data_IF_237068265057
#
_entry.id   IF_237068265057
#
_cell.length_a   1.000
_cell.length_b   1.000
_cell.length_c   1.000
_cell.angle_alpha   90.00
_cell.angle_beta   90.00
_cell.angle_gamma   90.00
#
_symmetry.space_group_name_H-M   'P 1'
#
loop_
_entity.id
_entity.type
_entity.pdbx_description
1 polymer ?
#
# COMPACT_ATOMS: atom_id res chain seq x y z
N UNK A 1 -16.56 0.98 -20.74
CA UNK A 1 -16.83 2.75 -20.59
C UNK A 1 -17.52 3.28 -19.77
N UNK A 2 -18.89 3.83 -20.54
CA UNK A 2 -19.75 4.65 -19.63
C UNK A 2 -20.16 4.26 -18.60
N UNK A 3 -20.69 2.79 -18.06
CA UNK A 3 -20.84 2.36 -16.76
C UNK A 3 -19.15 2.52 -15.87
N UNK A 4 -17.94 2.05 -16.19
CA UNK A 4 -17.26 2.01 -15.66
C UNK A 4 -16.82 3.77 -15.02
N UNK A 5 -17.45 4.50 -15.73
CA UNK A 5 -17.27 5.76 -15.41
C UNK A 5 -17.82 6.29 -14.26
N UNK A 6 -19.35 5.92 -14.25
CA UNK A 6 -20.19 5.80 -13.29
C UNK A 6 -19.91 5.25 -12.03
N UNK A 7 -19.27 3.58 -12.07
CA UNK A 7 -18.80 3.45 -10.98
C UNK A 7 -17.70 3.89 -10.11
N UNK A 8 -16.77 4.74 -11.22
CA UNK A 8 -15.43 5.70 -10.66
C UNK A 8 -16.13 6.67 -10.33
N UNK A 9 -17.34 7.18 -10.51
CA UNK A 9 -17.90 8.05 -9.78
C UNK A 9 -18.24 8.15 -8.40
N UNK A 10 -19.38 7.48 -8.46
CA UNK A 10 -19.75 6.34 -7.37
C UNK A 10 -18.84 6.05 -6.24
N UNK A 11 -17.88 5.65 -6.59
CA UNK A 11 -16.39 4.87 -5.20
C UNK A 11 -15.86 6.76 -5.12
N UNK A 12 -15.53 7.56 -6.16
CA UNK A 12 -14.65 9.28 -5.80
C UNK A 12 -15.90 9.26 -4.94
N UNK A 13 -16.99 9.24 -4.96
CA UNK A 13 -18.25 10.27 -4.23
C UNK A 13 -18.34 9.18 -3.07
N UNK A 14 -18.07 8.51 -2.71
CA UNK A 14 -18.18 7.36 -1.25
C UNK A 14 -16.78 8.00 -0.29
N UNK A 15 -15.75 8.22 -1.14
CA UNK A 15 -14.48 8.62 -0.38
C UNK A 15 -14.40 10.13 0.26
N UNK A 16 -15.98 10.88 -0.43
CA UNK A 16 -15.69 12.49 -0.25
C UNK A 16 -15.97 12.12 1.17
N UNK A 17 -17.75 12.01 1.97
CA UNK A 17 -17.76 12.12 3.43
C UNK A 17 -16.27 11.70 4.98
N UNK A 18 -15.52 10.46 3.90
CA UNK A 18 -14.58 9.89 4.52
C UNK A 18 -13.34 11.02 4.88
N UNK A 19 -13.20 11.43 3.86
CA UNK A 19 -12.34 13.26 3.45
C UNK A 19 -12.32 14.31 3.96
N UNK A 20 -13.95 14.29 4.29
CA UNK A 20 -15.07 15.09 5.05
C UNK A 20 -14.55 15.32 6.74
N UNK A 21 -14.52 13.82 6.85
CA UNK A 21 -14.91 13.72 8.50
C UNK A 21 -13.45 13.78 9.22
N UNK A 22 -12.58 13.14 7.94
CA UNK A 22 -11.27 13.68 8.72
C UNK A 22 -10.83 15.01 8.49
N UNK A 23 -11.08 16.04 7.59
CA UNK A 23 -10.75 17.09 7.65
C UNK A 23 -11.42 18.28 8.45
N UNK A 24 -12.36 17.41 9.43
CA UNK A 24 -13.45 17.76 10.02
C UNK A 24 -12.91 17.99 11.21
N UNK A 25 -12.21 16.36 11.76
CA UNK A 25 -11.76 15.67 13.15
C UNK A 25 -10.09 16.92 13.29
N UNK A 26 -9.45 16.91 12.36
CA UNK A 26 -8.53 17.48 12.10
C UNK A 26 -8.69 19.23 12.34
N UNK A 27 -9.55 20.02 12.03
CA UNK A 27 -9.74 21.48 12.37
C UNK A 27 -10.21 21.21 13.52
N UNK A 28 -11.06 20.80 13.79
CA UNK A 28 -11.91 20.55 15.51
C UNK A 28 -10.15 20.32 16.56
N UNK A 29 -9.70 19.30 16.20
CA UNK A 29 -8.50 19.36 17.29
C UNK A 29 -7.24 20.46 16.74
N UNK A 30 -7.76 21.52 16.31
CA UNK A 30 -6.61 22.12 16.01
C UNK A 30 -5.13 22.16 15.07
N UNK A 31 -5.11 20.90 14.84
CA UNK A 31 -3.84 19.99 13.89
C UNK A 31 -4.20 20.47 13.09
N UNK A 32 -2.18 21.22 12.48
CA UNK A 32 -2.18 22.28 11.58
C UNK A 32 -1.48 21.45 10.08
N UNK A 33 -2.29 20.52 9.90
CA UNK A 33 -1.84 19.62 8.75
C UNK A 33 -2.49 20.11 7.23
N UNK A 34 -3.63 21.26 7.93
CA UNK A 34 -4.01 21.78 6.51
C UNK A 34 -4.69 21.20 5.21
N UNK A 35 -4.02 20.99 3.90
CA UNK A 35 -4.12 20.51 2.87
C UNK A 35 -3.46 19.23 2.88
N UNK A 36 -3.03 18.38 3.64
CA UNK A 36 -2.18 17.09 3.65
C UNK A 36 -3.20 16.16 3.66
N UNK A 37 -4.24 16.16 4.00
CA UNK A 37 -4.99 15.06 3.99
C UNK A 37 -5.25 14.96 2.18
N UNK A 38 -5.72 15.76 1.56
CA UNK A 38 -6.33 16.07 0.62
C UNK A 38 -5.19 15.44 -0.75
N UNK A 39 -4.05 15.68 -0.22
CA UNK A 39 -2.90 15.80 -0.83
C UNK A 39 -2.29 14.29 -1.18
N UNK A 40 -2.56 13.47 0.16
CA UNK A 40 -2.05 12.44 0.82
C UNK A 40 -2.71 11.58 0.17
N UNK A 41 -4.29 12.06 -0.04
CA UNK A 41 -5.41 10.61 -0.99
C UNK A 41 -5.20 10.76 -2.05
N UNK A 42 -5.13 12.29 -3.24
CA UNK A 42 -4.19 12.21 -4.61
C UNK A 42 -3.09 11.56 -4.92
N UNK A 43 -1.80 11.59 -3.90
CA UNK A 43 -1.01 10.67 -4.08
C UNK A 43 -1.04 9.57 -3.96
N UNK A 44 -1.75 9.01 -3.07
CA UNK A 44 -1.95 7.33 -3.08
C UNK A 44 -2.97 6.97 -4.04
N UNK A 45 -4.16 8.05 -4.42
CA UNK A 45 -4.98 7.31 -5.99
C UNK A 45 -3.92 7.25 -7.00
N UNK A 46 -2.57 7.97 -7.29
CA UNK A 46 -1.93 8.33 -8.11
C UNK A 46 -0.84 7.03 -8.15
N UNK A 47 -0.68 6.55 -6.56
CA UNK A 47 0.38 4.75 -6.27
C UNK A 47 -0.32 4.00 -6.73
N UNK A 48 -1.81 3.94 -6.39
CA UNK A 48 -2.64 2.65 -6.76
C UNK A 48 -2.64 2.66 -8.49
N UNK A 49 -2.97 3.55 -9.11
CA UNK A 49 -2.75 3.85 -10.62
C UNK A 49 -1.31 3.11 -10.90
N UNK A 50 -0.40 3.66 -10.74
CA UNK A 50 0.75 3.30 -10.71
C UNK A 50 1.06 1.42 -10.68
N UNK A 51 0.65 1.16 -9.60
CA UNK A 51 0.76 -0.58 -9.64
C UNK A 51 -0.17 -0.94 -10.23
N UNK A 52 -1.71 -0.48 -10.03
CA UNK A 52 -2.29 -1.35 -11.04
C UNK A 52 -2.30 -1.66 -12.75
N UNK A 53 -1.03 -0.23 -12.80
CA UNK A 53 -0.24 -0.58 -14.47
C UNK A 53 0.73 -1.70 -14.46
N UNK A 54 1.83 -1.54 -13.35
CA UNK A 54 2.57 -2.61 -13.06
C UNK A 54 2.19 -3.78 -13.51
N UNK A 55 1.10 -4.40 -12.77
CA UNK A 55 0.65 -5.49 -12.70
C UNK A 55 -0.37 -6.20 -13.60
N UNK A 56 -0.92 -5.00 -14.49
CA UNK A 56 -1.67 -5.42 -15.93
C UNK A 56 -0.30 -5.64 -16.74
N UNK A 57 0.89 -5.14 -16.60
CA UNK A 57 2.15 -5.60 -17.30
C UNK A 57 2.82 -7.29 -16.88
N UNK A 58 2.79 -7.50 -15.40
CA UNK A 58 3.46 -8.86 -14.62
C UNK A 58 3.32 -9.91 -15.64
N UNK A 59 1.60 -10.18 -16.22
CA UNK A 59 1.35 -11.29 -16.83
C UNK A 59 2.33 -11.32 -18.03
N UNK A 60 2.72 -10.46 -18.72
CA UNK A 60 3.67 -10.71 -20.06
C UNK A 60 4.64 -11.20 -19.48
N UNK A 61 5.93 -10.81 -17.96
CA UNK A 61 6.89 -10.89 -17.83
C UNK A 61 7.12 -11.18 -16.44
N UNK A 62 7.50 -11.93 -16.39
CA UNK A 62 7.79 -12.91 -14.33
C UNK A 62 8.55 -12.16 -14.02
N UNK A 63 9.21 -11.55 -14.39
CA UNK A 63 10.61 -10.77 -13.85
C UNK A 63 10.04 -9.68 -13.30
N UNK A 64 9.08 -8.78 -13.46
CA UNK A 64 8.35 -7.54 -12.97
C UNK A 64 7.40 -8.05 -11.94
N UNK A 65 7.09 -9.34 -11.37
CA UNK A 65 6.52 -9.62 -10.58
C UNK A 65 8.22 -9.17 -9.36
N UNK A 66 9.02 -9.92 -9.33
CA UNK A 66 10.79 -9.61 -8.31
C UNK A 66 10.86 -7.75 -8.58
N UNK A 67 10.42 -7.18 -9.68
CA UNK A 67 10.79 -5.89 -9.51
C UNK A 67 10.00 -5.20 -8.84
N UNK A 68 8.53 -5.70 -8.81
CA UNK A 68 7.12 -4.90 -7.64
C UNK A 68 7.47 -5.38 -6.15
N UNK A 69 7.98 -6.97 -6.18
CA UNK A 69 7.92 -6.85 -4.30
C UNK A 69 9.34 -6.17 -3.60
N UNK A 70 10.70 -6.26 -4.82
CA UNK A 70 10.91 -5.00 -4.40
C UNK A 70 10.87 -3.68 -4.23
N UNK A 71 10.19 -3.39 -5.12
CA UNK A 71 9.80 -1.88 -4.94
C UNK A 71 8.83 -2.00 -4.22
N UNK A 72 7.95 -2.40 -3.46
CA UNK A 72 6.82 -2.62 -2.20
C UNK A 72 7.94 -2.70 -1.01
N UNK A 73 8.65 -3.24 -1.32
CA UNK A 73 9.55 -3.52 0.29
C UNK A 73 10.48 -2.81 0.51
N UNK A 74 10.82 -2.40 -0.70
CA UNK A 74 11.55 -1.11 -0.42
C UNK A 74 10.70 0.40 0.45
N UNK A 75 9.62 0.32 -0.39
CA UNK A 75 8.94 1.68 0.20
C UNK A 75 8.19 1.45 1.18
N UNK A 76 7.58 0.39 1.84
CA UNK A 76 7.54 -0.21 3.05
C UNK A 76 8.68 0.10 4.01
N UNK A 77 9.93 -0.10 3.80
CA UNK A 77 10.78 -0.47 4.70
C UNK A 77 11.37 1.54 4.78
N UNK A 78 11.57 1.96 3.68
CA UNK A 78 11.28 3.84 3.23
C UNK A 78 10.43 4.22 4.36
N UNK A 79 9.29 3.96 4.27
CA UNK A 79 8.17 4.83 5.48
C UNK A 79 8.45 4.52 6.46
N UNK A 80 8.49 3.15 7.01
CA UNK A 80 8.29 2.51 8.19
C UNK A 80 10.10 2.96 9.11
N UNK A 81 11.50 3.16 8.17
CA UNK A 81 12.45 3.89 8.86
C UNK A 81 11.99 5.52 8.83
N UNK A 82 11.52 6.31 8.11
CA UNK A 82 10.98 7.69 8.18
C UNK A 82 10.59 7.73 9.17
N UNK A 83 9.27 7.08 10.18
CA UNK A 83 8.67 6.93 11.14
C UNK A 83 9.69 6.74 12.09
N UNK A 84 10.30 5.91 12.40
CA UNK A 84 11.51 5.56 13.36
C UNK A 84 12.59 5.87 13.31
N UNK A 85 13.09 7.07 12.71
CA UNK A 85 14.22 7.71 12.25
C UNK A 85 14.56 8.25 13.86
N UNK A 86 13.82 8.35 14.88
CA UNK A 86 14.62 9.21 15.82
C UNK A 86 14.81 8.75 16.52
N UNK A 87 14.77 7.28 16.63
CA UNK A 87 15.47 5.86 17.54
C UNK A 87 16.64 5.62 16.89
N UNK A 88 17.39 5.15 17.85
CA UNK A 88 18.53 4.76 17.62
C UNK A 88 18.66 3.49 17.06
N UNK A 89 19.20 3.12 15.78
CA UNK A 89 19.29 1.78 14.93
C UNK A 89 17.97 1.45 14.72
N UNK A 90 16.63 2.69 14.48
CA UNK A 90 15.70 3.06 14.10
C UNK A 90 15.38 2.60 12.43
N UNK A 91 16.68 2.62 11.61
CA UNK A 91 16.23 2.09 10.00
C UNK A 91 16.55 0.43 10.10
N UNK A 92 17.47 0.21 10.98
CA UNK A 92 17.59 -1.45 11.28
C UNK A 92 16.40 -2.19 11.85
N UNK A 93 15.72 -1.88 12.70
CA UNK A 93 15.03 -1.91 13.18
C UNK A 93 13.45 -1.87 12.27
N UNK A 94 13.47 -1.29 11.61
CA UNK A 94 11.85 -1.13 10.59
C UNK A 94 12.44 -1.76 9.63
N UNK A 95 13.32 -2.16 8.84
CA UNK A 95 13.64 -3.10 8.17
C UNK A 95 13.49 -4.67 8.32
N UNK A 96 14.08 -4.97 9.44
CA UNK A 96 13.88 -6.07 9.98
C UNK A 96 12.37 -6.71 10.44
N UNK A 97 12.04 -5.57 11.12
CA UNK A 97 10.50 -5.64 11.65
C UNK A 97 9.91 -6.11 10.20
N UNK A 98 9.61 -5.06 9.06
CA UNK A 98 9.17 -5.51 8.05
C UNK A 98 9.18 -6.71 7.18
N UNK A 99 10.81 -7.03 7.17
CA UNK A 99 11.20 -8.32 6.63
C UNK A 99 10.47 -9.45 7.54
N UNK A 100 10.35 -9.81 8.89
CA UNK A 100 9.87 -10.54 9.85
C UNK A 100 8.42 -11.13 9.78
N UNK A 101 8.10 -9.87 9.77
CA UNK A 101 6.45 -9.34 9.92
C UNK A 101 5.69 -10.24 8.59
N UNK A 102 6.28 -9.92 7.46
CA UNK A 102 5.74 -10.17 5.86
C UNK A 102 6.53 -11.67 6.02
N UNK A 103 7.56 -12.04 6.06
CA UNK A 103 8.05 -13.24 6.13
C UNK A 103 7.18 -14.19 7.23
N UNK A 104 7.15 -14.09 8.04
CA UNK A 104 5.92 -14.88 8.81
C UNK A 104 4.76 -14.99 8.23
N UNK A 105 3.88 -14.11 8.07
CA UNK A 105 2.62 -13.62 7.51
C UNK A 105 2.32 -14.46 6.17
N UNK A 106 3.64 -14.03 5.33
CA UNK A 106 3.58 -14.88 3.98
C UNK A 106 3.56 -16.25 3.97
N UNK A 107 4.95 -16.32 5.30
CA UNK A 107 5.41 -18.03 5.23
C UNK A 107 3.78 -19.08 5.70
N UNK A 108 3.13 -18.57 6.74
CA UNK A 108 2.29 -18.97 7.09
C UNK A 108 1.10 -19.08 6.57
N UNK A 109 0.74 -18.30 5.57
CA UNK A 109 -0.53 -18.76 4.70
C UNK A 109 -0.30 -19.38 3.67
N UNK A 110 1.24 -19.74 2.85
CA UNK A 110 1.58 -20.81 2.37
C UNK A 110 1.95 -22.32 2.88
N UNK A 111 2.19 -21.79 4.25
CA UNK A 111 2.38 -23.16 5.42
C UNK A 111 1.34 -24.16 5.54
N UNK A 112 0.13 -23.01 5.41
CA UNK A 112 -1.16 -23.10 5.70
C UNK A 112 -2.17 -24.05 4.69
N UNK A 113 -1.63 -23.96 3.67
CA UNK A 113 -2.21 -24.43 2.34
C UNK A 113 -3.63 -23.32 2.44
N UNK A 114 -3.63 -22.19 2.43
CA UNK A 114 -4.52 -21.72 2.38
C UNK A 114 -4.87 -21.04 1.02
N UNK A 115 -3.63 -20.82 0.33
CA UNK A 115 -3.49 -20.62 -1.19
C UNK A 115 -2.86 -21.34 -1.84
N UNK A 116 -3.06 -21.54 -2.64
CA UNK A 116 -2.32 -22.24 -4.25
C UNK A 116 -1.20 -21.46 -4.31
N UNK A 117 -0.12 -22.23 -4.31
CA UNK A 117 1.50 -22.20 -4.89
C UNK A 117 1.64 -21.16 -6.11
N UNK A 118 0.73 -20.69 -7.01
CA UNK A 118 0.90 -19.52 -7.96
C UNK A 118 1.45 -18.15 -7.72
N UNK A 119 2.51 -17.55 -8.57
CA UNK A 119 2.65 -16.68 -8.62
C UNK A 119 1.40 -15.74 -8.37
N UNK A 120 0.48 -15.39 -8.81
CA UNK A 120 -0.71 -14.59 -8.91
C UNK A 120 -0.77 -14.26 -7.61
N UNK A 121 -0.92 -15.60 -6.53
CA UNK A 121 -2.13 -15.51 -4.80
C UNK A 121 -0.19 -15.04 -4.21
N UNK A 122 1.05 -15.16 -4.61
CA UNK A 122 1.99 -14.78 -4.14
C UNK A 122 2.01 -13.02 -4.15
N UNK A 123 1.57 -12.59 -5.27
CA UNK A 123 2.48 -11.25 -5.70
C UNK A 123 1.43 -10.51 -4.78
N UNK A 124 -0.25 -10.99 -4.58
CA UNK A 124 -1.46 -10.67 -4.13
C UNK A 124 -1.19 -10.37 -2.64
N UNK A 125 -1.01 -11.25 -1.69
CA UNK A 125 -0.32 -12.03 -0.66
C UNK A 125 0.20 -10.97 -0.44
N UNK A 126 1.57 -10.72 -0.87
CA UNK A 126 2.71 -9.91 -0.28
C UNK A 126 2.43 -8.80 -0.53
N UNK A 127 1.34 -7.98 -1.59
CA UNK A 127 1.54 -6.77 -2.10
C UNK A 127 0.48 -6.32 -0.73
N UNK A 128 -0.72 -7.09 -0.55
CA UNK A 128 -0.97 -6.38 0.93
C UNK A 128 -0.44 -6.52 2.56
N UNK A 129 0.33 -7.80 2.40
CA UNK A 129 0.95 -7.48 4.01
C UNK A 129 2.25 -6.49 4.15
N UNK A 130 3.02 -6.35 2.78
CA UNK A 130 3.80 -5.26 2.63
C UNK A 130 3.55 -4.21 2.27
N UNK A 131 2.43 -3.47 1.96
CA UNK A 131 2.00 -2.30 1.79
C UNK A 131 1.37 -1.70 2.66
#
# INVERSE_FOLDING_TARGET
>A
MSRELIDLGWFGLGLVPVAAVTVMLLRWRNVGLGWQPLIAIVRASAQLAVIAILLAGVFKTPWLVIAFIVLMFSTASWTSARRVAELHHGRRAAVTGVLAGAGLSIGAVFALGLMDTNVRYLIAVAGIVIG
#
